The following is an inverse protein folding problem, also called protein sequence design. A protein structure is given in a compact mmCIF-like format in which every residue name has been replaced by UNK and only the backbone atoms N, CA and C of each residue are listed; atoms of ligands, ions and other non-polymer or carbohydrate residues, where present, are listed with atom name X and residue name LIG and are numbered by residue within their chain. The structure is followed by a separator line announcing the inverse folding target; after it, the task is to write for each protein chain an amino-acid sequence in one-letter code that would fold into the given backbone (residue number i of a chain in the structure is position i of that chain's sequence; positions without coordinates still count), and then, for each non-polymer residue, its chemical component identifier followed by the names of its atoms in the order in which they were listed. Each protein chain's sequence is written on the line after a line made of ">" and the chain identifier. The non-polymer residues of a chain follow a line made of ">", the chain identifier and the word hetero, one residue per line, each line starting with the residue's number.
data_IF_555858705767
#
_entry.id   IF_555858705767
#
_cell.length_a   1.000
_cell.length_b   1.000
_cell.length_c   1.000
_cell.angle_alpha   90.00
_cell.angle_beta   90.00
_cell.angle_gamma   90.00
#
_symmetry.space_group_name_H-M   'P 1'
#
loop_
_entity.id
_entity.type
_entity.pdbx_description
1 polymer ?
#
# COMPACT_ATOMS: atom_id res chain seq x y z
N UNK A 1 17.42 7.60 -12.85
CA UNK A 1 16.35 6.75 -12.78
C UNK A 1 15.94 6.52 -13.81
N UNK A 2 15.12 8.04 -14.37
CA UNK A 2 14.11 8.25 -15.61
C UNK A 2 14.26 7.85 -16.64
N UNK A 3 13.90 7.22 -17.75
CA UNK A 3 14.02 7.01 -19.28
C UNK A 3 13.21 7.80 -20.21
N UNK A 4 13.41 8.31 -21.63
CA UNK A 4 11.68 8.66 -21.99
C UNK A 4 10.54 7.74 -22.06
N UNK A 5 10.68 6.92 -21.52
CA UNK A 5 9.49 5.85 -21.64
C UNK A 5 8.99 6.16 -20.48
N UNK A 6 9.22 5.83 -19.29
CA UNK A 6 9.09 6.21 -18.01
C UNK A 6 8.15 7.47 -17.69
N UNK A 7 8.71 8.24 -18.41
CA UNK A 7 8.25 10.26 -18.88
C UNK A 7 7.06 10.04 -19.61
N UNK A 8 6.49 8.99 -20.76
CA UNK A 8 5.47 8.93 -21.27
C UNK A 8 5.00 8.40 -20.46
N UNK A 9 4.88 7.14 -20.23
CA UNK A 9 4.21 6.34 -18.81
C UNK A 9 3.85 7.37 -17.95
N UNK A 10 4.01 8.08 -16.72
CA UNK A 10 4.18 8.85 -16.39
C UNK A 10 2.75 9.99 -16.88
N UNK A 11 2.65 10.42 -18.05
CA UNK A 11 2.35 11.50 -18.35
C UNK A 11 0.80 10.61 -18.47
N UNK A 12 0.81 9.08 -18.90
CA UNK A 12 -0.58 8.25 -18.80
C UNK A 12 -0.83 8.36 -17.87
N UNK A 13 -0.02 7.97 -16.80
CA UNK A 13 -0.69 7.66 -14.98
C UNK A 13 -1.64 9.32 -14.64
N UNK A 14 -0.86 10.25 -14.94
CA UNK A 14 -1.28 11.50 -14.50
C UNK A 14 -2.58 12.06 -15.06
N UNK A 15 -2.00 11.57 -16.07
CA UNK A 15 -3.87 12.04 -16.87
C UNK A 15 -5.12 11.19 -16.53
N UNK A 16 -4.52 9.89 -15.87
CA UNK A 16 -5.65 9.10 -15.75
C UNK A 16 -6.30 9.27 -14.17
N UNK A 17 -5.06 9.43 -13.67
CA UNK A 17 -5.63 10.46 -12.03
C UNK A 17 -6.36 11.62 -11.86
N UNK A 18 -5.86 12.49 -12.69
CA UNK A 18 -6.61 13.91 -13.03
C UNK A 18 -7.48 13.11 -13.59
N UNK A 19 -8.36 12.40 -14.59
CA UNK A 19 -9.65 12.92 -15.45
C UNK A 19 -10.09 10.98 -14.81
N UNK A 20 -10.10 10.63 -14.32
CA UNK A 20 -11.07 9.02 -13.83
C UNK A 20 -10.60 9.09 -12.31
N UNK A 21 -10.00 9.55 -11.87
CA UNK A 21 -9.79 9.38 -9.89
C UNK A 21 -10.22 10.69 -8.91
N UNK A 22 -9.31 11.70 -9.42
CA UNK A 22 -9.65 12.97 -9.02
C UNK A 22 -11.09 13.74 -8.99
N UNK A 23 -12.03 13.52 -9.79
CA UNK A 23 -13.48 13.57 -9.95
C UNK A 23 -14.10 13.27 -9.10
N UNK A 24 -13.84 11.86 -8.43
CA UNK A 24 -14.92 11.30 -7.60
C UNK A 24 -14.69 11.10 -6.16
N UNK A 25 -12.98 11.36 -5.87
CA UNK A 25 -12.65 11.24 -4.67
C UNK A 25 -14.10 11.72 -3.63
N UNK A 26 -14.38 13.10 -3.41
CA UNK A 26 -14.97 13.50 -2.50
C UNK A 26 -16.12 12.42 -2.94
N UNK A 27 -16.99 12.00 -3.64
CA UNK A 27 -18.01 10.94 -3.90
C UNK A 27 -17.23 9.74 -2.81
N UNK A 28 -16.20 9.35 -3.56
CA UNK A 28 -15.88 8.06 -2.70
C UNK A 28 -15.59 7.83 -1.61
N UNK A 29 -14.93 9.01 -0.87
CA UNK A 29 -14.94 9.42 0.47
C UNK A 29 -15.99 9.47 1.51
N UNK A 30 -16.85 10.35 0.88
CA UNK A 30 -18.41 10.51 1.61
C UNK A 30 -19.22 8.79 1.27
N UNK A 31 -19.10 8.13 0.15
CA UNK A 31 -19.85 6.69 0.36
C UNK A 31 -18.80 5.61 0.91
N UNK A 32 -17.31 6.04 1.44
CA UNK A 32 -16.53 5.03 2.30
C UNK A 32 -15.92 4.23 1.30
N UNK A 33 -16.22 4.24 0.10
CA UNK A 33 -15.92 2.78 -0.88
C UNK A 33 -15.71 3.57 -2.46
N UNK A 34 -14.93 3.09 -3.15
CA UNK A 34 -14.39 3.45 -4.18
C UNK A 34 -14.95 1.83 -4.74
N UNK A 35 -14.83 1.97 -6.57
CA UNK A 35 -15.46 0.95 -7.07
C UNK A 35 -14.27 0.15 -7.78
N UNK A 36 -13.87 -0.86 -7.37
CA UNK A 36 -12.97 -1.56 -7.34
C UNK A 36 -13.01 -1.86 -8.46
N UNK A 37 -13.95 -3.08 -8.60
CA UNK A 37 -14.14 -3.68 -10.36
C UNK A 37 -14.45 -2.93 -11.21
N UNK A 38 -14.75 -1.59 -11.33
CA UNK A 38 -15.00 -0.83 -12.17
C UNK A 38 -13.33 0.01 -12.57
N UNK A 39 -12.79 0.80 -11.66
CA UNK A 39 -11.32 1.44 -11.43
C UNK A 39 -10.64 0.23 -12.18
N UNK A 40 -10.31 -0.54 -11.41
CA UNK A 40 -9.13 -1.58 -12.21
C UNK A 40 -9.25 -1.86 -12.84
N UNK A 41 -10.30 -2.61 -14.40
CA UNK A 41 -10.03 -2.71 -14.97
C UNK A 41 -9.10 -1.67 -15.90
N UNK A 42 -9.85 -0.67 -15.78
CA UNK A 42 -9.45 0.53 -16.50
C UNK A 42 -7.68 0.86 -16.55
N UNK A 43 -7.60 0.23 -15.24
CA UNK A 43 -5.67 0.94 -14.57
C UNK A 43 -4.88 -0.42 -15.21
N UNK A 44 -5.54 -1.80 -15.19
CA UNK A 44 -4.83 -2.67 -16.01
C UNK A 44 -4.87 -2.50 -17.64
N UNK A 45 -6.17 -1.79 -18.83
CA UNK A 45 -6.28 -1.20 -19.69
C UNK A 45 -4.88 -0.78 -19.87
N UNK A 46 -4.01 0.24 -18.91
CA UNK A 46 -2.81 1.09 -19.09
C UNK A 46 -2.02 0.46 -18.68
N UNK A 47 -2.10 -0.78 -17.99
CA UNK A 47 -0.54 -1.48 -17.57
C UNK A 47 -0.17 -1.11 -16.10
N UNK A 48 -1.18 -0.31 -15.49
CA UNK A 48 -0.35 0.14 -14.34
C UNK A 48 -0.44 -0.54 -12.78
N UNK A 49 -1.01 -1.82 -13.54
CA UNK A 49 -1.82 -3.23 -12.35
C UNK A 49 -0.69 -4.22 -12.17
N UNK A 50 0.49 -4.42 -13.18
CA UNK A 50 1.31 -5.10 -13.48
C UNK A 50 2.49 -4.74 -14.26
N UNK A 51 2.77 -3.76 -14.47
CA UNK A 51 4.12 -3.19 -15.05
C UNK A 51 5.10 -4.20 -14.87
N UNK A 52 5.85 -4.50 -13.95
CA UNK A 52 7.05 -5.41 -14.04
C UNK A 52 6.47 -6.61 -14.38
N UNK A 53 5.22 -7.22 -14.26
CA UNK A 53 4.89 -8.66 -14.35
C UNK A 53 5.37 -9.63 -15.60
N UNK A 54 5.79 -10.45 -15.53
CA UNK A 54 5.81 -11.28 -17.51
C UNK A 54 4.34 -10.71 -17.78
N UNK A 55 5.21 -10.53 -19.63
CA UNK A 55 4.30 -10.78 -20.56
C UNK A 55 2.80 -11.56 -20.70
N UNK A 56 3.64 -13.30 -20.45
CA UNK A 56 2.81 -14.38 -20.25
C UNK A 56 1.10 -14.38 -19.14
N UNK A 57 1.58 -13.28 -18.62
CA UNK A 57 0.61 -13.33 -17.29
C UNK A 57 -0.32 -11.62 -17.55
N UNK A 58 -0.05 -11.46 -18.67
CA UNK A 58 -0.84 -10.03 -19.00
C UNK A 58 0.32 -8.38 -18.64
N UNK A 59 1.29 -8.85 -17.77
CA UNK A 59 2.13 -8.14 -17.52
C UNK A 59 3.10 -6.83 -18.61
N UNK A 60 3.62 -6.13 -18.47
CA UNK A 60 4.43 -5.13 -19.48
C UNK A 60 6.20 -5.75 -19.48
N UNK A 61 6.38 -6.73 -18.49
CA UNK A 61 7.92 -7.09 -18.46
C UNK A 61 8.57 -5.90 -18.03
N UNK A 62 8.51 -4.62 -17.81
CA UNK A 62 9.04 -3.69 -17.54
C UNK A 62 9.55 -3.55 -16.19
N UNK A 63 10.90 -2.75 -15.64
CA UNK A 63 11.53 -1.99 -14.34
C UNK A 63 10.92 -1.74 -14.00
N UNK A 64 11.34 -2.01 -12.25
CA UNK A 64 9.90 -1.62 -10.69
C UNK A 64 10.28 0.01 -10.96
N UNK A 65 10.66 0.99 -11.42
CA UNK A 65 10.63 1.76 -11.44
C UNK A 65 9.15 2.47 -12.30
N UNK A 66 8.45 1.95 -13.26
CA UNK A 66 7.09 1.88 -13.16
C UNK A 66 6.53 1.72 -12.40
N UNK A 67 6.24 0.92 -10.96
CA UNK A 67 5.70 0.55 -10.34
C UNK A 67 5.48 1.98 -9.35
N UNK A 68 6.78 2.55 -8.82
CA UNK A 68 6.94 3.76 -8.44
C UNK A 68 6.31 4.39 -8.93
N UNK A 69 6.74 5.48 -10.44
CA UNK A 69 5.64 6.39 -11.10
C UNK A 69 3.85 6.14 -10.74
N UNK A 70 3.62 4.80 -10.46
CA UNK A 70 2.42 4.61 -10.32
C UNK A 70 2.08 5.41 -8.75
N UNK A 71 2.86 4.72 -8.05
CA UNK A 71 2.38 5.31 -6.69
C UNK A 71 3.20 6.80 -6.75
N UNK A 72 4.21 7.31 -7.21
CA UNK A 72 4.27 8.83 -7.03
C UNK A 72 2.76 9.72 -8.01
N UNK A 73 2.24 9.06 -8.90
CA UNK A 73 1.25 10.09 -9.35
C UNK A 73 0.27 9.65 -8.60
N UNK A 74 -0.44 8.32 -8.33
CA UNK A 74 -1.52 8.33 -7.26
C UNK A 74 -1.44 9.11 -5.87
N UNK A 75 -0.26 9.47 -5.93
CA UNK A 75 -0.38 10.09 -4.33
C UNK A 75 -0.86 11.95 -4.29
N UNK A 76 -1.15 12.52 -5.53
CA UNK A 76 -1.32 13.48 -5.78
C UNK A 76 -2.61 13.37 -6.13
N UNK A 77 -3.55 12.63 -5.87
CA UNK A 77 -5.58 12.49 -6.49
C UNK A 77 -6.30 12.69 -5.58
N UNK A 78 -5.99 13.30 -4.54
CA UNK A 78 -6.40 14.15 -3.26
C UNK A 78 -7.31 13.41 -2.26
N UNK A 79 -6.73 12.05 -2.10
CA UNK A 79 -7.17 11.26 -1.31
C UNK A 79 -5.94 9.85 -1.22
N UNK A 80 -5.71 9.03 0.02
CA UNK A 80 -4.92 7.94 0.01
C UNK A 80 -5.51 6.53 -0.02
N UNK A 81 -6.91 6.60 0.20
CA UNK A 81 -7.90 5.18 0.11
C UNK A 81 -7.11 4.37 -1.48
N UNK A 82 -7.69 5.35 -2.59
CA UNK A 82 -7.55 4.30 -3.75
C UNK A 82 -6.15 4.16 -4.07
N UNK A 83 -5.13 5.21 -3.80
CA UNK A 83 -3.78 4.52 -4.37
C UNK A 83 -3.43 3.61 -3.32
N UNK A 84 -3.88 3.40 -1.57
CA UNK A 84 -3.34 2.29 -1.19
C UNK A 84 -4.21 1.23 -1.54
N UNK A 85 -5.83 1.16 -1.92
CA UNK A 85 -6.39 -0.39 -2.57
C UNK A 85 -5.32 -0.64 -4.22
N UNK A 86 -5.24 0.98 -4.68
CA UNK A 86 -4.34 0.05 -6.01
C UNK A 86 -2.94 -0.46 -5.68
N UNK A 87 -2.20 -0.40 -4.69
CA UNK A 87 -0.81 -0.84 -4.76
C UNK A 87 -1.15 -2.07 -3.49
N UNK A 88 -2.19 -2.35 -3.16
CA UNK A 88 -2.49 -3.60 -2.65
C UNK A 88 -2.45 -4.57 -3.92
N UNK A 89 -3.72 -4.27 -4.70
CA UNK A 89 -3.97 -4.73 -5.62
C UNK A 89 -2.56 -4.68 -6.96
N UNK A 90 -1.92 -4.04 -6.97
CA UNK A 90 -0.91 -4.59 -8.03
C UNK A 90 0.99 -5.13 -7.44
N UNK A 91 0.88 -4.49 -5.99
CA UNK A 91 2.14 -5.27 -5.67
C UNK A 91 2.15 -5.56 -4.02
N UNK A 92 1.27 -5.94 -3.57
CA UNK A 92 0.68 -6.69 -2.17
C UNK A 92 0.28 -8.13 -2.28
N UNK A 93 -0.89 -8.30 -2.95
CA UNK A 93 -1.87 -9.27 -2.84
C UNK A 93 -1.20 -10.16 -4.07
N UNK A 94 -0.34 -9.50 -5.07
CA UNK A 94 0.17 -10.32 -6.42
C UNK A 94 1.45 -10.90 -6.99
N UNK A 95 1.99 -10.04 -5.59
CA UNK A 95 3.53 -9.81 -6.14
C UNK A 95 3.99 -11.26 -5.33
N UNK A 96 3.23 -11.99 -4.19
CA UNK A 96 4.09 -13.29 -4.10
C UNK A 96 3.63 -14.36 -4.72
N UNK A 97 2.35 -14.40 -5.47
CA UNK A 97 1.88 -14.77 -6.63
C UNK A 97 3.05 -15.32 -7.73
N UNK A 98 3.26 -13.89 -8.30
CA UNK A 98 4.13 -13.59 -9.33
C UNK A 98 5.25 -14.33 -9.36
N UNK A 99 5.72 -14.06 -8.12
CA UNK A 99 7.25 -14.77 -8.26
C UNK A 99 7.25 -16.07 -7.52
N UNK A 100 6.36 -16.93 -6.41
CA UNK A 100 6.18 -17.69 -6.28
C UNK A 100 5.12 -19.00 -6.78
N UNK A 101 4.24 -18.32 -7.41
CA UNK A 101 3.10 -19.11 -7.96
C UNK A 101 3.52 -20.16 -8.74
N UNK A 102 3.23 -21.40 -8.60
CA UNK A 102 2.74 -22.36 -10.06
C UNK A 102 2.19 -21.62 -11.03
N UNK A 103 2.07 -22.48 -12.09
CA UNK A 103 1.58 -21.67 -13.41
C UNK A 103 -0.05 -21.83 -13.45
N UNK A 104 -0.94 -22.49 -12.82
CA UNK A 104 -1.64 -22.27 -12.80
C UNK A 104 -2.54 -21.82 -12.01
N UNK A 105 -1.58 -21.42 -10.83
CA UNK A 105 -1.86 -20.34 -9.88
C UNK A 105 -2.19 -18.68 -10.40
N UNK A 106 -0.91 -18.69 -11.24
CA UNK A 106 -0.68 -17.18 -11.97
C UNK A 106 -1.61 -17.03 -13.04
N UNK A 107 -2.15 -18.40 -14.22
CA UNK A 107 -3.40 -18.60 -15.09
C UNK A 107 -4.71 -17.52 -14.02
N UNK A 108 -4.58 -18.52 -13.31
CA UNK A 108 -6.38 -18.14 -12.26
C UNK A 108 -6.13 -17.62 -11.48
N UNK A 109 -5.37 -16.43 -11.03
CA UNK A 109 -5.34 -15.46 -10.03
C UNK A 109 -4.66 -14.31 -10.86
N UNK A 110 -3.15 -14.53 -11.16
CA UNK A 110 -2.86 -13.14 -11.10
C UNK A 110 -2.89 -12.71 -12.60
N UNK A 111 -3.21 -13.31 -13.71
CA UNK A 111 -3.58 -12.70 -14.50
C UNK A 111 -4.86 -11.96 -14.85
N UNK A 112 -5.92 -12.75 -14.57
CA UNK A 112 -6.88 -11.84 -14.21
C UNK A 112 -7.19 -10.12 -13.27
N UNK A 113 -6.47 -10.55 -12.57
CA UNK A 113 -5.53 -9.21 -11.11
C UNK A 113 -5.06 -8.15 -11.57
N UNK A 114 -3.83 -8.72 -12.85
CA UNK A 114 -3.40 -7.66 -13.42
C UNK A 114 -4.24 -6.95 -14.58
N UNK A 115 -4.98 -7.80 -14.79
CA UNK A 115 -5.56 -7.41 -16.25
C UNK A 115 -7.16 -6.37 -15.28
N UNK A 116 -7.04 -6.18 -13.80
CA UNK A 116 -8.04 -5.94 -13.01
C UNK A 116 -9.53 -6.23 -13.10
N UNK A 117 -9.26 -7.42 -13.61
CA UNK A 117 -11.16 -8.54 -13.71
C UNK A 117 -11.42 -8.76 -12.53
N UNK A 118 -10.18 -9.43 -11.10
CA UNK A 118 -10.54 -9.98 -10.11
C UNK A 118 -9.63 -8.67 -9.23
N UNK A 119 -10.12 -8.71 -7.74
CA UNK A 119 -10.05 -7.72 -7.10
C UNK A 119 -8.87 -8.69 -5.98
N UNK A 120 -7.81 -8.25 -5.77
CA UNK A 120 -6.58 -9.15 -4.75
C UNK A 120 -6.99 -8.59 -3.63
N UNK A 121 -6.52 -9.30 -2.43
CA UNK A 121 -6.15 -8.82 -0.88
C UNK A 121 -5.34 -9.47 -0.28
N UNK A 122 -4.54 -9.09 0.69
CA UNK A 122 -3.81 -9.98 1.88
C UNK A 122 -4.12 -10.08 3.08
N UNK A 123 -4.01 -11.25 3.29
CA UNK A 123 -4.55 -11.60 4.66
C UNK A 123 -3.32 -11.60 5.88
N UNK A 124 -2.71 -11.04 6.61
CA UNK A 124 -1.80 -11.08 6.98
C UNK A 124 -2.20 -11.21 8.55
N UNK A 125 -2.72 -10.19 8.74
CA UNK A 125 -2.73 -9.64 10.65
C UNK A 125 -3.90 -10.23 10.82
N UNK A 126 -3.88 -10.21 12.36
CA UNK A 126 -4.90 -11.04 13.41
C UNK A 126 -5.28 -9.80 13.65
N UNK A 127 -7.04 -10.03 14.66
CA UNK A 127 -7.37 -9.43 15.67
C UNK A 127 -6.34 -9.20 16.85
N UNK A 128 -5.83 -9.83 17.49
CA UNK A 128 -4.65 -9.52 18.35
C UNK A 128 -3.03 -9.34 17.72
N UNK A 129 -2.93 -10.07 16.71
CA UNK A 129 -1.35 -10.27 16.52
C UNK A 129 -1.36 -9.29 15.10
N UNK A 130 -0.70 -8.30 15.37
CA UNK A 130 -0.06 -7.06 14.44
C UNK A 130 1.21 -6.92 13.88
N UNK A 131 2.00 -6.11 14.73
CA UNK A 131 3.89 -6.27 14.51
C UNK A 131 4.01 -7.69 14.92
N UNK A 132 4.00 -8.77 15.18
CA UNK A 132 4.33 -10.22 15.39
C UNK A 132 3.47 -11.21 15.14
N UNK A 133 3.90 -10.75 13.64
CA UNK A 133 3.13 -11.69 12.43
C UNK A 133 3.40 -13.66 12.58
N UNK A 134 4.96 -13.23 13.42
CA UNK A 134 5.26 -15.10 13.47
C UNK A 134 4.67 -15.92 14.63
N UNK A 135 3.37 -14.66 15.48
CA UNK A 135 2.58 -15.24 16.53
C UNK A 135 1.03 -15.53 16.09
N UNK A 136 0.37 -15.76 14.82
CA UNK A 136 -0.37 -15.54 14.18
C UNK A 136 -0.92 -17.05 14.35
N UNK A 137 -2.14 -17.00 14.14
CA UNK A 137 -3.29 -18.23 14.73
C UNK A 137 -4.08 -18.73 13.63
N UNK A 138 -4.06 -18.26 12.73
CA UNK A 138 -4.82 -18.77 11.56
C UNK A 138 -4.80 -20.15 10.86
N UNK A 139 -5.42 -21.16 10.64
CA UNK A 139 -4.37 -22.45 10.28
C UNK A 139 -5.42 -23.09 9.25
N UNK A 140 -4.43 -23.61 8.48
CA UNK A 140 -5.01 -24.52 7.34
C UNK A 140 -4.38 -25.94 7.72
N UNK A 141 -5.64 -26.98 7.87
CA UNK A 141 -5.06 -27.93 8.51
C UNK A 141 -5.52 -28.77 7.03
N UNK A 142 -4.49 -29.78 6.49
CA UNK A 142 -4.53 -30.85 5.30
C UNK A 142 -5.49 -31.77 6.01
N UNK A 143 -5.94 -32.23 4.53
CA UNK A 143 -7.30 -33.40 4.36
C UNK A 143 -7.29 -33.64 3.30
N UNK A 144 -6.31 -34.69 2.84
CA UNK A 144 -6.51 -35.14 1.81
C UNK A 144 -5.62 -34.24 0.62
N UNK A 145 -6.23 -34.20 -0.41
CA UNK A 145 -5.51 -33.19 -1.69
C UNK A 145 -6.20 -31.53 -1.39
N UNK A 146 -6.68 -31.18 -0.09
CA UNK A 146 -6.95 -29.84 0.56
C UNK A 146 -6.85 -29.21 1.40
N UNK A 147 -6.70 -28.36 1.59
CA UNK A 147 -6.35 -27.31 2.73
C UNK A 147 -8.16 -27.01 3.93
N UNK A 148 -8.22 -27.25 4.49
CA UNK A 148 -9.07 -25.98 5.58
C UNK A 148 -8.94 -25.45 6.27
N UNK A 149 -9.39 -24.42 6.54
CA UNK A 149 -8.93 -22.77 7.31
C UNK A 149 -9.88 -22.84 7.80
N UNK A 150 -8.95 -22.36 9.19
CA UNK A 150 -10.07 -22.01 10.22
C UNK A 150 -9.23 -20.88 10.78
N UNK A 151 -10.12 -19.27 11.27
CA UNK A 151 -9.47 -18.19 11.53
C UNK A 151 -9.65 -16.87 11.08
N UNK A 152 -9.27 -15.93 11.66
CA UNK A 152 -9.58 -15.05 10.98
C UNK A 152 -8.20 -13.49 10.96
N UNK A 153 -8.99 -12.31 10.02
CA UNK A 153 -7.68 -11.37 9.13
C UNK A 153 -8.97 -10.21 9.60
N UNK A 154 -7.69 -9.53 10.27
CA UNK A 154 -7.71 -8.14 10.38
C UNK A 154 -7.24 -7.14 10.03
N UNK A 155 -7.88 -5.84 9.23
CA UNK A 155 -7.04 -4.81 8.62
C UNK A 155 -6.79 -4.70 7.12
N UNK A 156 -7.33 -5.27 6.80
CA UNK A 156 -7.61 -6.27 5.35
C UNK A 156 -8.00 -5.39 4.24
N UNK A 157 -7.22 -4.60 3.45
CA UNK A 157 -7.25 -3.76 2.47
C UNK A 157 -8.15 -4.24 1.57
N UNK A 158 -8.93 -3.75 0.60
CA UNK A 158 -9.66 -4.57 -0.50
C UNK A 158 -10.42 -5.65 0.36
N UNK A 159 -10.43 -6.25 1.37
CA UNK A 159 -10.97 -7.60 1.86
C UNK A 159 -12.65 -7.31 1.86
N UNK A 160 -13.50 -6.40 1.66
CA UNK A 160 -14.83 -6.11 1.39
C UNK A 160 -15.12 -6.34 -0.27
N UNK A 161 -14.06 -6.02 -0.84
CA UNK A 161 -14.68 -6.27 -2.58
C UNK A 161 -13.60 -7.36 -2.95
N UNK A 162 -12.98 -7.81 -2.34
CA UNK A 162 -11.88 -9.18 -3.23
C UNK A 162 -12.74 -10.29 -3.24
N UNK A 163 -12.25 -10.46 -4.64
CA UNK A 163 -12.71 -12.20 -5.28
C UNK A 163 -11.28 -12.94 -5.16
N UNK A 164 -10.61 -13.07 -3.87
CA UNK A 164 -9.47 -13.37 -3.72
C UNK A 164 -8.69 -12.88 -2.44
N UNK A 165 -8.38 -13.29 -1.29
CA UNK A 165 -7.26 -13.19 -0.42
C UNK A 165 -6.19 -14.22 -0.53
N UNK A 166 -4.89 -13.53 -0.78
CA UNK A 166 -3.53 -14.15 -0.44
C UNK A 166 -3.22 -14.29 1.36
N UNK A 167 -3.64 -15.65 1.85
CA UNK A 167 -4.04 -15.64 3.30
C UNK A 167 -2.33 -16.84 3.75
N UNK A 168 -2.09 -15.40 4.94
CA UNK A 168 -0.55 -16.47 5.74
C UNK A 168 -0.81 -17.07 6.99
N UNK A 169 -1.23 -18.61 6.87
CA UNK A 169 -1.75 -19.11 7.81
C UNK A 169 -0.69 -20.32 8.38
N UNK A 170 -1.00 -21.22 9.28
CA UNK A 170 0.05 -22.16 9.65
C UNK A 170 -0.47 -23.13 8.82
N UNK A 171 0.43 -23.83 8.18
CA UNK A 171 -0.01 -25.41 7.67
C UNK A 171 0.78 -26.64 8.32
N UNK A 172 1.55 -26.06 9.11
CA UNK A 172 2.00 -27.49 10.37
C UNK A 172 2.07 -26.51 12.07
N UNK A 173 2.60 -27.91 12.76
CA UNK A 173 2.94 -27.66 14.06
C UNK A 173 4.05 -27.23 14.44
N UNK A 174 5.21 -26.76 13.67
CA UNK A 174 6.37 -26.36 13.49
C UNK A 174 6.37 -24.46 14.35
N UNK A 175 6.33 -24.76 15.52
CA UNK A 175 5.92 -22.69 16.04
C UNK A 175 6.90 -22.05 15.34
N UNK A 176 6.45 -20.98 15.47
CA UNK A 176 7.29 -19.41 15.19
C UNK A 176 7.06 -19.13 14.10
N UNK A 177 8.01 -18.81 12.84
CA UNK A 177 7.97 -18.42 11.50
C UNK A 177 8.24 -19.51 10.63
N UNK A 178 7.87 -20.62 11.49
CA UNK A 178 8.51 -21.97 10.24
C UNK A 178 7.11 -22.28 10.43
N UNK A 179 6.54 -23.09 9.32
CA UNK A 179 5.31 -24.19 9.02
C UNK A 179 3.97 -23.15 8.61
N UNK A 180 4.81 -22.26 8.24
CA UNK A 180 3.26 -21.17 7.59
C UNK A 180 4.01 -20.88 6.09
N UNK A 181 2.36 -20.95 5.25
CA UNK A 181 2.18 -21.33 3.98
C UNK A 181 1.73 -19.93 3.74
N UNK A 182 1.77 -19.25 2.44
CA UNK A 182 0.85 -18.21 2.04
C UNK A 182 -0.44 -19.52 0.87
N UNK A 183 -1.23 -19.27 1.29
CA UNK A 183 -2.59 -20.04 0.36
C UNK A 183 -3.58 -18.60 -0.03
N UNK A 184 -4.45 -19.11 -1.21
CA UNK A 184 -4.97 -18.47 -1.96
C UNK A 184 -6.24 -18.52 -1.37
N UNK A 185 -6.91 -18.29 -1.42
CA UNK A 185 -8.58 -18.19 -0.78
C UNK A 185 -9.71 -16.81 -2.09
N UNK A 186 -10.52 -18.05 -2.53
CA UNK A 186 -11.42 -17.31 -3.21
C UNK A 186 -12.55 -16.82 -2.26
N UNK A 187 -13.09 -15.46 -2.68
CA UNK A 187 -14.21 -15.75 -1.69
C UNK A 187 -15.01 -15.95 -1.33
N UNK A 188 -15.85 -16.91 -2.41
CA UNK A 188 -16.87 -17.03 -2.98
C UNK A 188 -16.82 -18.85 -2.15
N UNK A 189 -15.82 -18.69 -1.42
CA UNK A 189 -15.59 -20.23 -0.93
C UNK A 189 -16.92 -20.07 0.06
N UNK A 190 -17.32 -21.96 0.51
CA UNK A 190 -18.11 -22.16 1.33
C UNK A 190 -17.21 -21.68 2.73
N UNK A 191 -17.99 -20.87 3.55
CA UNK A 191 -17.20 -20.39 5.15
C UNK A 191 -16.34 -19.51 5.23
N UNK A 192 -16.15 -18.33 3.88
CA UNK A 192 -15.44 -17.24 4.09
C UNK A 192 -16.50 -16.34 4.28
N UNK A 193 -16.28 -15.43 5.29
CA UNK A 193 -17.18 -14.52 5.26
C UNK A 193 -16.35 -12.99 5.28
N UNK A 194 -16.60 -11.60 5.58
CA UNK A 194 -16.50 -10.71 5.57
C UNK A 194 -16.87 -10.05 6.81
N UNK A 195 -16.80 -10.58 8.01
CA UNK A 195 -17.41 -10.15 9.23
C UNK A 195 -17.86 -8.52 9.34
N UNK A 196 -17.17 -7.65 9.16
CA UNK A 196 -17.52 -6.16 9.28
C UNK A 196 -16.51 -6.07 8.19
N UNK A 197 -16.81 -4.51 7.82
CA UNK A 197 -15.96 -3.72 6.99
C UNK A 197 -15.52 -2.32 8.25
N UNK A 198 -14.10 -2.07 8.14
CA UNK A 198 -13.63 -1.57 9.71
C UNK A 198 -13.70 0.15 9.06
N UNK A 199 -14.62 0.73 10.38
CA UNK A 199 -14.47 2.35 10.09
C UNK A 199 -13.36 3.06 10.79
N UNK A 200 -12.55 3.55 10.12
CA UNK A 200 -11.33 4.06 10.11
C UNK A 200 -11.18 5.44 9.97
N UNK A 201 -10.22 6.01 10.73
CA UNK A 201 -9.68 7.38 10.79
C UNK A 201 -9.88 8.35 9.60
N UNK A 202 -9.22 7.65 8.69
CA UNK A 202 -8.89 8.36 6.94
C UNK A 202 -8.94 7.46 6.35
N UNK A 203 -8.24 7.77 5.04
CA UNK A 203 -7.88 6.23 3.75
C UNK A 203 -9.87 5.82 4.03
N UNK A 204 -10.63 6.47 3.92
CA UNK A 204 -12.17 6.09 3.80
C UNK A 204 -12.72 5.98 2.49
N UNK A 205 -12.46 6.15 1.28
CA UNK A 205 -12.54 5.71 -0.08
C UNK A 205 -11.81 3.98 -0.25
N UNK A 206 -11.06 3.88 0.63
CA UNK A 206 -11.12 1.88 0.32
C UNK A 206 -11.48 1.33 1.71
N UNK A 207 -11.93 0.28 1.09
CA UNK A 207 -13.01 -0.71 2.05
C UNK A 207 -11.31 -1.17 3.11
N UNK A 208 -11.71 -1.66 4.34
CA UNK A 208 -10.68 -2.68 5.15
C UNK A 208 -11.57 -3.60 5.98
N UNK A 209 -11.49 -4.69 5.80
CA UNK A 209 -12.29 -6.48 6.23
C UNK A 209 -11.36 -6.53 7.67
N UNK A 210 -11.97 -7.12 8.19
CA UNK A 210 -12.40 -8.54 9.05
C UNK A 210 -12.93 -9.48 8.66
N UNK A 211 -11.95 -10.27 8.07
CA UNK A 211 -12.59 -11.62 7.46
C UNK A 211 -12.10 -12.68 8.25
N UNK A 212 -13.44 -13.75 7.72
CA UNK A 212 -13.38 -15.00 8.79
C UNK A 212 -13.35 -16.43 7.86
N UNK A 213 -12.64 -17.51 8.32
CA UNK A 213 -12.43 -18.40 7.81
C UNK A 213 -13.17 -19.42 9.14
N UNK A 214 -14.31 -20.20 8.43
CA UNK A 214 -15.10 -21.02 9.08
C UNK A 214 -15.28 -22.42 8.36
N UNK A 215 -13.93 -23.74 8.30
CA UNK A 215 -13.96 -24.61 7.65
C UNK A 215 -13.80 -24.24 6.31
N UNK A 216 -13.24 -23.55 5.89
CA UNK A 216 -12.59 -22.86 4.53
C UNK A 216 -11.93 -23.80 3.69
N UNK A 217 -12.72 -24.70 2.85
CA UNK A 217 -11.48 -25.63 2.42
C UNK A 217 -11.70 -25.29 0.91
N UNK A 218 -10.26 -25.34 0.27
CA UNK A 218 -9.39 -24.87 -0.96
C UNK A 218 -8.47 -25.85 -1.38
N UNK A 219 -8.11 -26.58 -2.52
CA UNK A 219 -6.77 -27.40 -2.95
C UNK A 219 -5.27 -27.03 -2.66
N UNK A 220 -4.58 -28.20 -2.46
CA UNK A 220 -3.27 -27.70 -1.87
C UNK A 220 -2.19 -27.15 -3.05
N UNK A 221 -2.68 -27.32 -4.07
CA UNK A 221 -2.60 -26.85 -5.23
C UNK A 221 -2.95 -25.15 -5.15
N UNK A 222 -3.40 -24.56 -4.38
CA UNK A 222 -3.63 -22.99 -3.75
C UNK A 222 -2.12 -22.54 -3.04
N UNK A 223 -1.62 -23.14 -2.51
CA UNK A 223 -0.33 -22.83 -1.75
C UNK A 223 0.64 -21.71 -3.01
N UNK A 224 0.99 -20.86 -2.11
CA UNK A 224 1.59 -20.00 -2.78
C UNK A 224 3.50 -20.95 -2.59
N UNK A 225 3.95 -21.00 -4.03
CA UNK A 225 5.49 -21.32 -3.66
C UNK A 225 5.73 -22.70 -2.83
N UNK A 226 6.58 -22.60 -2.15
CA UNK A 226 6.55 -24.03 -1.23
C UNK A 226 5.95 -23.86 0.16
N UNK A 227 5.57 -24.59 0.63
CA UNK A 227 4.55 -25.22 1.63
C UNK A 227 5.69 -24.60 2.83
N UNK A 228 5.56 -24.05 4.11
CA UNK A 228 6.32 -23.88 4.72
C UNK A 228 7.50 -22.40 5.23
N UNK A 229 7.01 -21.77 3.95
CA UNK A 229 7.98 -20.61 2.94
C UNK A 229 7.05 -19.63 3.20
N UNK A 230 5.97 -19.59 3.12
CA UNK A 230 4.86 -18.18 3.28
C UNK A 230 5.35 -16.92 4.00
N UNK A 231 5.74 -17.43 5.09
CA UNK A 231 6.32 -16.24 6.43
C UNK A 231 7.55 -15.76 5.27
N UNK A 232 8.76 -16.24 4.82
CA UNK A 232 10.14 -16.09 4.06
C UNK A 232 9.10 -15.00 3.13
N UNK A 233 8.76 -15.36 2.12
CA UNK A 233 7.87 -14.84 0.82
C UNK A 233 7.19 -13.66 1.13
N UNK A 234 6.59 -13.39 2.56
CA UNK A 234 6.16 -12.21 3.14
C UNK A 234 6.56 -11.31 3.37
N UNK A 235 8.09 -11.57 4.15
CA UNK A 235 9.02 -10.50 4.62
C UNK A 235 9.50 -9.92 3.63
N UNK A 236 9.73 -10.87 2.00
CA UNK A 236 10.56 -10.00 1.14
C UNK A 236 9.25 -9.22 0.34
N UNK A 237 8.33 -9.27 0.37
CA UNK A 237 7.32 -8.32 -0.23
C UNK A 237 6.82 -7.50 0.65
N UNK A 238 7.01 -7.52 2.08
CA UNK A 238 7.13 -6.00 2.61
C UNK A 238 7.81 -4.94 2.45
N UNK A 239 9.07 -5.40 1.73
CA UNK A 239 10.03 -4.21 1.37
C UNK A 239 9.21 -3.21 0.37
N UNK A 240 8.66 -4.26 -0.93
CA UNK A 240 8.15 -3.52 -2.24
C UNK A 240 6.96 -2.20 -1.84
N UNK A 241 5.89 -2.79 -0.42
CA UNK A 241 4.70 -2.34 0.06
C UNK A 241 5.50 -0.82 0.73
N UNK A 242 6.52 -1.66 1.24
CA UNK A 242 6.98 0.04 2.42
C UNK A 242 7.51 0.87 1.79
N UNK A 243 8.81 0.58 0.49
CA UNK A 243 9.05 1.58 -0.79
C UNK A 243 7.74 2.05 -1.16
N UNK A 244 7.11 1.59 -2.16
CA UNK A 244 5.71 2.14 -2.73
C UNK A 244 4.92 3.13 -1.91
N UNK A 245 4.54 2.33 -0.74
CA UNK A 245 3.69 3.49 0.37
C UNK A 245 4.51 4.27 0.85
N UNK A 246 6.00 4.86 0.88
CA UNK A 246 6.35 5.50 1.26
C UNK A 246 6.61 7.32 0.14
N UNK A 247 6.62 6.50 -1.33
CA UNK A 247 6.26 7.44 -2.40
C UNK A 247 5.14 7.91 -2.54
N UNK A 248 4.17 7.14 -2.15
CA UNK A 248 2.16 7.30 -1.96
C UNK A 248 2.62 8.79 -0.81
N UNK A 249 3.04 8.72 0.11
CA UNK A 249 3.21 9.65 1.31
C UNK A 249 3.72 10.92 0.88
N UNK A 250 4.84 10.35 0.14
CA UNK A 250 5.89 12.04 0.27
C UNK A 250 5.16 12.46 -0.92
N UNK A 251 4.31 12.19 -1.93
CA UNK A 251 4.10 12.81 -3.09
C UNK A 251 2.40 13.37 -2.75
N UNK A 252 1.79 12.61 -2.10
CA UNK A 252 0.72 13.35 -0.93
C UNK A 252 0.82 14.64 -0.66
N UNK A 253 2.18 14.37 0.45
CA UNK A 253 2.60 15.52 1.43
C UNK A 253 3.60 16.84 -0.01
N UNK A 254 4.14 16.82 -0.67
CA UNK A 254 4.21 17.49 -1.51
C UNK A 254 3.25 18.43 -2.33
N UNK A 255 1.95 17.88 -2.59
CA UNK A 255 0.64 18.33 -3.00
C UNK A 255 -0.37 19.33 -1.56
N UNK A 256 0.25 18.63 -0.48
CA UNK A 256 -0.35 19.48 0.47
C UNK A 256 0.50 20.99 0.89
N UNK A 257 1.82 20.70 0.74
CA UNK A 257 2.88 22.12 0.75
C UNK A 257 2.28 22.74 -0.65
N UNK A 258 2.28 22.33 -1.60
CA UNK A 258 1.66 23.36 -2.94
C UNK A 258 0.72 24.03 -2.57
N UNK A 259 -0.28 23.46 -2.27
CA UNK A 259 -1.79 23.95 -2.05
C UNK A 259 -1.72 24.60 -1.03
N UNK A 260 -0.65 24.70 -0.04
CA UNK A 260 -0.82 25.20 1.37
C UNK A 260 -0.10 26.88 0.59
N UNK A 261 1.22 26.62 0.03
CA UNK A 261 2.29 27.39 -0.69
C UNK A 261 1.09 28.72 -1.59
N UNK A 262 0.06 28.27 -2.42
CA UNK A 262 -1.10 28.60 -2.97
C UNK A 262 -2.11 29.32 -2.20
N UNK A 263 -2.67 28.66 -1.23
CA UNK A 263 -3.23 29.56 -0.29
C UNK A 263 -2.73 30.27 0.58
N UNK A 264 -1.43 30.23 1.22
CA UNK A 264 -0.67 31.39 1.99
C UNK A 264 -0.67 32.66 0.99
N UNK A 265 -0.32 32.67 -0.23
CA UNK A 265 -0.30 33.19 -1.32
C UNK A 265 -1.26 34.38 -1.57
N UNK A 266 -2.50 33.97 -1.31
CA UNK A 266 -3.77 34.63 -1.18
C UNK A 266 -4.36 35.00 -0.60
N UNK A 267 -3.93 34.38 1.07
CA UNK A 267 -4.64 34.60 2.51
C UNK A 267 -4.17 36.30 2.59
N UNK A 268 -4.75 37.16 3.13
CA UNK A 268 -4.30 37.86 3.32
C UNK A 268 -4.37 38.17 5.14
N UNK A 269 -3.40 38.62 6.06
CA UNK A 269 -3.56 38.61 7.36
C UNK A 269 -2.95 40.04 7.84
N UNK A 270 -3.36 40.74 8.58
CA UNK A 270 -2.50 41.87 8.83
C UNK A 270 -1.89 42.88 7.64
N UNK A 271 -2.93 42.95 6.65
CA UNK A 271 -3.01 43.70 5.14
C UNK A 271 -2.18 43.23 4.32
N UNK A 272 -1.28 41.82 4.23
CA UNK A 272 -0.33 41.24 3.42
C UNK A 272 -0.72 39.74 3.28
N UNK A 273 -0.29 39.56 2.47
CA UNK A 273 -0.26 38.13 2.44
C UNK A 273 0.51 37.35 3.23
N UNK A 274 -0.18 35.95 3.53
CA UNK A 274 0.29 34.98 4.90
C UNK A 274 1.75 34.35 4.44
N UNK A 275 1.65 34.14 3.39
CA UNK A 275 3.16 33.84 2.50
C UNK A 275 4.46 34.94 3.08
N UNK A 276 3.59 36.09 2.95
CA UNK A 276 5.18 37.03 3.63
C UNK A 276 5.83 37.33 4.94
N UNK A 277 5.30 36.21 5.92
CA UNK A 277 5.36 35.91 6.97
C UNK A 277 6.74 35.40 7.13
N UNK A 278 8.01 35.62 7.94
CA UNK A 278 8.80 34.84 7.44
C UNK A 278 8.46 33.55 7.79
N UNK A 279 8.01 33.37 9.69
CA UNK A 279 7.85 31.74 10.04
C UNK A 279 7.17 30.91 8.81
N UNK A 280 6.58 31.36 8.32
CA UNK A 280 5.58 30.69 7.01
C UNK A 280 6.42 30.07 5.91
N UNK A 281 7.00 31.04 5.34
CA UNK A 281 7.56 30.43 4.53
C UNK A 281 9.38 30.13 4.57
N UNK A 282 9.81 30.12 5.64
CA UNK A 282 10.67 29.38 6.48
C UNK A 282 10.48 27.56 6.73
N UNK A 283 9.14 27.66 6.79
CA UNK A 283 8.82 26.08 7.18
C UNK A 283 8.45 25.76 6.20
N UNK A 284 7.58 26.36 5.02
CA UNK A 284 8.05 25.52 4.14
C UNK A 284 8.73 25.50 3.20
N UNK A 285 9.62 25.86 3.37
CA UNK A 285 11.42 25.62 2.66
C UNK A 285 11.99 24.62 3.24
N UNK A 286 12.13 24.70 4.47
CA UNK A 286 12.59 23.13 5.60
C UNK A 286 11.93 21.80 5.03
N UNK A 287 10.21 22.26 4.95
CA UNK A 287 9.45 20.67 5.09
C UNK A 287 9.80 20.58 3.39
N UNK A 288 10.07 21.35 2.27
CA UNK A 288 10.04 20.90 0.97
C UNK A 288 11.59 20.37 0.93
N UNK A 289 12.48 20.79 1.32
CA UNK A 289 14.09 20.46 1.51
C UNK A 289 13.98 18.80 2.24
N UNK A 290 13.20 18.70 2.85
CA UNK A 290 13.23 17.24 3.68
C UNK A 290 12.07 15.67 3.00
N UNK A 291 11.30 16.86 2.03
CA UNK A 291 10.50 15.96 1.62
C UNK A 291 11.42 15.68 -0.09
N UNK A 292 12.15 16.49 -0.53
CA UNK A 292 13.29 16.51 -1.56
C UNK A 292 14.21 15.57 -1.22
N UNK A 293 15.07 15.37 -0.41
CA UNK A 293 15.77 14.69 0.20
C UNK A 293 15.10 13.32 0.02
N UNK A 294 14.38 12.68 0.70
CA UNK A 294 13.75 11.76 0.74
C UNK A 294 12.93 10.62 -0.37
N UNK A 295 12.59 11.77 -1.44
CA UNK A 295 11.98 11.62 -2.67
C UNK A 295 13.63 10.64 -3.26
N UNK A 296 14.77 11.87 -3.40
CA UNK A 296 16.12 11.09 -3.82
C UNK A 296 16.39 10.33 -3.35
N UNK A 297 16.16 9.69 -1.58
CA UNK A 297 16.68 8.81 -0.76
C UNK A 297 15.89 7.12 -1.62
N UNK A 298 14.55 7.31 -2.00
CA UNK A 298 13.92 6.88 -2.44
C UNK A 298 13.73 6.18 -4.07
N UNK A 299 14.31 7.24 -4.40
CA UNK A 299 14.57 6.48 -5.90
C UNK A 299 16.01 5.94 -6.17
N UNK A 300 16.78 6.47 -5.11
CA UNK A 300 18.42 5.73 -5.08
C UNK A 300 18.03 4.36 -4.58
N UNK A 301 17.02 3.68 -3.70
CA UNK A 301 16.39 2.66 -3.06
C UNK A 301 15.74 1.92 -4.39
N UNK A 302 15.24 2.68 -5.14
CA UNK A 302 14.68 1.91 -6.40
C UNK A 302 15.81 1.75 -7.51
N UNK A 303 16.70 2.15 -7.60
CA UNK A 303 18.10 2.08 -8.76
C UNK A 303 18.50 0.77 -8.31
N UNK A 304 18.74 0.35 -6.83
CA UNK A 304 19.31 -0.74 -6.45
C UNK A 304 17.95 -1.25 -6.22
N UNK A 305 17.52 -1.71 -5.94
CA UNK A 305 15.81 -2.56 -5.92
C UNK A 305 16.32 -3.08 -7.29
N UNK A 306 16.35 -2.36 -8.36
CA UNK A 306 15.95 -2.72 -10.19
C UNK A 306 17.47 -3.78 -10.20
N UNK A 307 18.63 -3.45 -9.17
CA UNK A 307 19.67 -4.07 -9.54
C UNK A 307 20.02 -5.46 -8.68
N UNK A 308 18.93 -5.53 -8.14
CA UNK A 308 18.35 -7.22 -6.87
C UNK A 308 19.42 -7.33 -5.95
N UNK A 309 20.08 -5.98 -5.51
CA UNK A 309 20.63 -5.50 -4.22
C UNK A 309 19.62 -5.83 -3.50
N UNK A 310 19.87 -6.71 -1.54
CA UNK A 310 19.33 -6.52 -0.64
C UNK A 310 19.24 -4.86 0.05
N UNK A 311 18.31 -3.92 -0.27
CA UNK A 311 18.10 -2.93 0.14
C UNK A 311 16.70 -2.71 1.22
N UNK A 312 17.07 -3.68 2.17
CA UNK A 312 16.00 -4.14 2.99
C UNK A 312 16.25 -2.91 4.27
N UNK A 313 17.16 -2.55 4.45
CA UNK A 313 18.14 -1.27 5.85
C UNK A 313 17.00 -0.28 5.13
N UNK A 314 17.61 -0.01 4.35
CA UNK A 314 17.22 1.68 3.18
C UNK A 314 15.94 1.83 2.85
N UNK A 315 14.76 0.28 2.74
CA UNK A 315 13.64 0.47 2.82
C UNK A 315 13.16 0.78 3.97
N UNK A 316 13.56 0.29 5.02
CA UNK A 316 12.96 0.40 6.38
C UNK A 316 13.56 2.10 7.01
N UNK A 317 14.97 2.61 7.03
CA UNK A 317 15.05 3.60 6.93
C UNK A 317 14.39 4.48 6.26
N UNK A 318 13.90 4.63 4.92
CA UNK A 318 12.83 5.28 4.22
C UNK A 318 11.30 5.01 4.72
N UNK A 319 10.91 4.07 4.82
CA UNK A 319 9.43 3.93 5.49
C UNK A 319 9.05 4.77 6.78
N UNK A 320 10.27 4.79 7.78
CA UNK A 320 10.19 5.61 9.19
C UNK A 320 10.22 6.74 8.76
N UNK A 321 11.43 7.06 7.88
CA UNK A 321 11.20 8.93 7.91
C UNK A 321 9.93 9.51 7.06
N UNK A 322 9.71 8.73 5.73
CA UNK A 322 8.06 9.03 5.68
C UNK A 322 7.20 9.22 6.45
N UNK A 323 6.80 8.23 7.27
CA UNK A 323 5.68 8.08 8.20
C UNK A 323 6.06 8.83 9.02
N UNK A 324 7.04 9.82 9.81
CA UNK A 324 7.03 10.89 10.46
C UNK A 324 7.16 12.06 9.89
N UNK A 325 7.35 12.23 8.55
CA UNK A 325 7.60 13.57 8.02
C UNK A 325 5.92 13.42 7.22
N UNK A 326 5.24 12.65 6.84
CA UNK A 326 4.25 12.91 6.28
C UNK A 326 3.00 13.66 7.81
N UNK A 327 3.42 13.05 8.50
CA UNK A 327 2.86 13.62 9.95
C UNK A 327 3.01 14.85 10.30
N UNK A 328 4.07 15.19 10.28
CA UNK A 328 4.87 16.69 10.28
C UNK A 328 4.14 17.79 9.45
N UNK A 329 4.37 17.31 7.82
CA UNK A 329 4.18 18.00 7.02
C UNK A 329 2.53 18.60 7.01
N UNK A 330 1.56 17.31 6.87
CA UNK A 330 0.29 17.77 6.88
C UNK A 330 -0.27 18.34 8.28
N UNK A 331 0.35 18.31 9.49
CA UNK A 331 -0.47 19.25 11.11
C UNK A 331 0.08 20.60 10.42
N UNK A 332 1.34 20.71 9.86
CA UNK A 332 2.02 22.53 10.01
C UNK A 332 0.95 22.73 8.27
N UNK A 333 0.10 21.81 7.37
CA UNK A 333 -0.43 22.46 6.59
C UNK A 333 -1.52 22.76 7.05
N UNK A 334 -2.26 22.32 7.77
CA UNK A 334 -3.68 22.02 8.28
C UNK A 334 -3.64 23.72 9.18
N UNK A 335 -1.95 23.77 10.04
CA UNK A 335 -2.18 24.83 10.85
C UNK A 335 -2.20 25.93 9.84
N UNK A 336 -1.27 26.23 8.89
CA UNK A 336 -1.30 27.83 8.10
C UNK A 336 -2.40 27.63 6.97
N UNK A 337 -3.58 27.00 6.80
CA UNK A 337 -4.97 27.07 6.77
C UNK A 337 -5.89 27.72 8.11
N UNK A 338 -5.11 27.28 8.89
CA UNK A 338 -6.47 27.83 10.39
C UNK A 338 -7.89 27.04 9.99
N UNK A 339 -8.94 28.20 10.79
CA UNK A 339 -10.32 27.28 10.27
C UNK A 339 -10.07 26.15 8.90
N UNK A 340 -10.34 26.81 7.57
CA UNK A 340 -10.25 26.01 6.76
C UNK A 340 -9.76 24.96 6.87
N UNK A 341 -8.40 24.83 7.17
CA UNK A 341 -7.62 23.86 6.90
C UNK A 341 -8.34 22.44 8.04
N UNK A 342 -8.65 22.88 8.56
CA UNK A 342 -9.77 22.13 10.15
C UNK A 342 -11.08 21.28 9.61
N UNK A 343 -11.55 21.98 8.05
CA UNK A 343 -12.91 21.91 7.58
C UNK A 343 -12.48 20.99 6.49
N UNK A 344 -13.63 20.07 6.61
CA UNK A 344 -13.56 18.29 5.34
C UNK A 344 -13.91 18.42 4.46
N UNK A 345 -14.58 20.15 3.86
CA UNK A 345 -14.72 20.63 2.95
C UNK A 345 -13.41 21.25 1.99
N UNK A 346 -12.69 21.09 2.56
CA UNK A 346 -10.93 20.97 2.06
C UNK A 346 -9.78 19.97 2.15
N UNK A 347 -9.74 19.58 1.15
CA UNK A 347 -8.62 18.43 1.30
C UNK A 347 -7.64 18.36 2.00
N UNK A 348 -7.09 19.32 3.00
CA UNK A 348 -6.02 19.45 3.91
C UNK A 348 -6.47 18.54 5.16
N UNK A 349 -7.73 18.32 5.54
CA UNK A 349 -8.07 17.86 6.64
C UNK A 349 -8.02 15.96 6.38
N UNK A 350 -8.93 16.04 4.85
CA UNK A 350 -8.54 14.37 4.56
C UNK A 350 -6.95 14.09 4.38
N UNK A 351 -6.26 14.77 3.88
CA UNK A 351 -4.50 14.37 3.86
C UNK A 351 -3.99 14.32 5.29
N UNK A 352 -4.10 14.93 6.09
CA UNK A 352 -3.87 14.99 7.83
C UNK A 352 -4.26 13.62 8.22
N UNK A 353 -5.76 12.84 8.04
CA UNK A 353 -5.63 12.04 8.50
C UNK A 353 -5.70 10.60 7.92
N UNK A 354 -5.62 10.84 6.53
CA UNK A 354 -5.16 9.75 5.64
C UNK A 354 -3.41 9.48 5.80
N UNK A 355 -2.84 10.35 6.42
CA UNK A 355 -0.94 10.78 6.78
C UNK A 355 -1.17 9.94 7.31
N UNK A 356 -1.46 9.60 8.68
CA UNK A 356 -1.76 8.89 9.81
C UNK A 356 -1.14 7.40 9.96
N UNK A 357 -1.86 6.37 8.79
CA UNK A 357 -1.87 5.34 8.55
C UNK A 357 -0.36 4.93 8.34
N UNK A 358 0.68 5.78 7.38
CA UNK A 358 1.81 5.21 7.03
C UNK A 358 2.73 5.52 8.32
N UNK A 359 2.34 5.71 9.21
CA UNK A 359 3.56 5.43 10.79
C UNK A 359 2.45 3.61 10.82
N UNK A 360 2.11 3.33 11.06
CA UNK A 360 1.03 2.03 11.64
C UNK A 360 1.06 0.57 10.52
N UNK A 361 0.60 1.14 9.27
CA UNK A 361 0.68 -0.46 8.53
C UNK A 361 1.80 -0.75 7.93
N UNK A 362 2.06 -1.53 7.27
CA UNK A 362 3.39 -2.21 6.47
C UNK A 362 4.29 -2.24 7.37
N UNK A 363 4.17 -2.50 8.80
CA UNK A 363 4.98 -2.36 10.21
C UNK A 363 5.16 -1.18 10.46
N UNK A 364 4.57 -0.81 12.00
CA UNK A 364 5.03 0.13 12.94
C UNK A 364 6.40 0.70 12.74
N UNK A 365 6.33 2.14 13.00
CA UNK A 365 7.17 2.88 13.01
C UNK A 365 8.59 2.67 14.04
N UNK A 366 8.18 1.61 15.20
CA UNK A 366 8.97 0.48 16.01
C UNK A 366 9.23 -0.57 15.27
N UNK A 367 8.50 -1.21 14.37
CA UNK A 367 9.03 -2.23 13.79
C UNK A 367 10.03 -1.61 12.86
N UNK A 368 10.44 -0.42 12.25
CA UNK A 368 11.63 0.06 11.31
C UNK A 368 12.23 0.19 11.72
N UNK A 369 12.26 0.78 13.20
CA UNK A 369 13.59 0.97 14.09
C UNK A 369 14.55 -0.36 14.38
N UNK A 370 13.58 -1.37 15.34
CA UNK A 370 13.61 -2.71 15.55
C UNK A 370 14.75 -3.35 13.86
N UNK A 371 14.30 -3.36 13.15
CA UNK A 371 14.85 -3.59 11.79
C UNK A 371 16.24 -3.16 11.30
N UNK A 372 15.96 -1.89 11.38
CA UNK A 372 17.27 -1.15 11.12
C UNK A 372 18.33 -1.27 12.39
N UNK A 373 18.09 -1.46 13.36
CA UNK A 373 18.91 -1.70 14.62
C UNK A 373 19.36 -2.95 14.63
N UNK A 374 19.28 -4.17 13.95
CA UNK A 374 19.20 -5.48 14.04
C UNK A 374 20.33 -5.81 12.60
N UNK A 375 19.80 -4.97 11.19
CA UNK A 375 20.88 -4.88 10.55
C UNK A 375 22.02 -4.08 10.49
N UNK A 376 21.77 -3.02 11.09
CA UNK A 376 23.05 -2.67 11.95
C UNK A 376 24.02 -2.65 13.16
N UNK A 377 23.81 -3.95 13.44
CA UNK A 377 24.23 -4.24 14.58
C UNK A 377 24.36 -3.92 16.14
N UNK A 378 23.33 -3.24 16.05
CA UNK A 378 23.22 -2.36 17.51
C UNK A 378 22.49 -2.69 18.39
N UNK A 379 20.92 -3.38 17.52
CA UNK A 379 19.65 -4.07 17.91
C UNK A 379 20.34 -5.36 19.08
N UNK A 380 19.20 -5.99 19.65
CA UNK A 380 18.90 -6.94 20.00
C UNK A 380 19.38 -8.17 18.78
N UNK A 381 19.74 -9.51 19.33
CA UNK A 381 20.54 -10.48 18.31
C UNK A 381 18.77 -11.32 17.87
#
# INVERSE_FOLDING_TARGET
>A
MFTAEHDQFRQTVRRFVKDEITPHVDKWEADKEFPAHKLFPRMGELGMLGASYPEEYGGAGADYAFHVIVADEMGRCGCMGVPMATLVQSDIAVSGLAQYGSHELKEKFLAPAVAGDLVGALGVSEPDIGSDVASLSTRARSEGDDYVINGSKMWITNGAQADFVVTLCRTSDEGGYKGMSLVVVPTDSPGFEVGKKIEKMGNHSSDTGLLVYDEVRVPKSYCVGQEGKGFYYQMEQFQKERLLGSMLGVSMAEDAVRRTIEYCRDRKVFGEPLLSKQWVYFHLAELRTELTILRQFIYHCTERLIKGEDITREISMAKLKAGRLVRQVTDICVQFHGGMGYAEEYPLARMYRDARLLSIGAGADEVMLEIIAKLEGFGPA
#
